data_IF_309304848698
#
_entry.id   IF_309304848698
#
_cell.length_a   1.000
_cell.length_b   1.000
_cell.length_c   1.000
_cell.angle_alpha   90.00
_cell.angle_beta   90.00
_cell.angle_gamma   90.00
#
_symmetry.space_group_name_H-M   'P 1'
#
loop_
_entity.id
_entity.type
_entity.pdbx_description
1 polymer ?
#
# COMPACT_ATOMS: atom_id res chain seq x y z
N UNK A 1 14.54 57.15 21.11
CA UNK A 1 13.41 56.14 21.87
C UNK A 1 12.69 55.77 20.62
N UNK A 2 12.89 54.75 19.83
CA UNK A 2 13.05 54.60 18.36
C UNK A 2 11.95 53.30 18.12
N UNK A 3 10.57 53.42 17.67
CA UNK A 3 9.94 52.45 17.66
C UNK A 3 9.68 52.26 15.70
N UNK A 4 9.71 50.80 15.75
CA UNK A 4 10.05 50.50 14.19
C UNK A 4 9.08 51.00 13.32
N UNK A 5 9.34 51.68 12.33
CA UNK A 5 8.50 51.74 11.07
C UNK A 5 7.22 51.05 10.54
N UNK A 6 7.33 49.91 10.68
CA UNK A 6 6.85 48.27 10.14
C UNK A 6 5.11 48.38 10.80
N UNK A 7 4.86 48.94 12.54
CA UNK A 7 3.83 49.22 12.58
C UNK A 7 2.98 50.36 12.00
N UNK A 8 2.98 51.17 10.99
CA UNK A 8 2.67 52.40 10.64
C UNK A 8 1.85 51.46 9.34
N UNK A 9 2.48 50.72 8.49
CA UNK A 9 2.12 50.30 7.53
C UNK A 9 0.90 49.35 7.45
N UNK A 10 1.41 48.31 8.23
CA UNK A 10 0.01 47.26 8.60
C UNK A 10 -1.33 48.03 8.88
N UNK A 11 -1.14 49.09 9.53
CA UNK A 11 -2.55 49.87 9.62
C UNK A 11 -3.40 50.20 8.73
N UNK A 12 -2.47 50.77 7.34
CA UNK A 12 -3.47 51.49 6.23
C UNK A 12 -3.51 50.50 5.21
N UNK A 13 -2.94 49.43 5.36
CA UNK A 13 -3.66 47.81 4.38
C UNK A 13 -5.04 47.90 5.06
N UNK A 14 -5.33 47.63 6.38
CA UNK A 14 -6.40 46.60 6.86
C UNK A 14 -7.73 48.30 7.10
N UNK A 15 -6.93 49.58 6.53
CA UNK A 15 -8.34 50.42 6.56
C UNK A 15 -9.05 49.99 4.82
N UNK A 16 -8.00 49.66 3.75
CA UNK A 16 -8.54 50.37 2.50
C UNK A 16 -9.73 49.00 2.23
N UNK A 17 -9.11 48.04 2.93
CA UNK A 17 -10.35 46.29 2.58
C UNK A 17 -11.47 46.64 3.39
N UNK A 18 -11.65 47.40 4.44
CA UNK A 18 -13.04 47.80 5.19
C UNK A 18 -13.70 48.80 4.41
N UNK A 19 -13.44 49.21 3.35
CA UNK A 19 -14.21 50.49 2.80
C UNK A 19 -14.76 49.94 1.53
N UNK A 20 -14.31 49.09 0.81
CA UNK A 20 -14.67 48.40 -0.24
C UNK A 20 -16.01 47.77 -0.29
N UNK A 21 -16.08 46.65 1.17
CA UNK A 21 -17.11 46.12 1.50
C UNK A 21 -18.28 46.94 2.02
N UNK A 22 -18.49 48.09 1.91
CA UNK A 22 -19.59 48.96 2.71
C UNK A 22 -20.67 49.45 2.16
N UNK A 23 -19.95 50.05 0.40
CA UNK A 23 -21.08 50.71 -0.07
C UNK A 23 -21.76 50.12 -1.22
N UNK A 24 -21.93 48.92 -1.05
CA UNK A 24 -22.41 48.33 -2.02
C UNK A 24 -23.93 47.40 -1.60
N UNK A 25 -25.02 48.07 -0.61
CA UNK A 25 -25.91 48.52 -0.85
C UNK A 25 -27.23 47.10 -1.43
N UNK A 26 -27.97 46.63 -0.56
CA UNK A 26 -28.71 46.73 0.81
C UNK A 26 -29.00 45.12 1.25
N UNK A 27 -29.73 45.04 2.32
CA UNK A 27 -30.28 43.84 2.63
C UNK A 27 -30.62 43.46 4.22
N UNK A 28 -31.64 44.48 4.77
CA UNK A 28 -31.99 44.19 6.49
C UNK A 28 -31.52 43.01 6.54
N UNK A 29 -30.80 43.23 8.16
CA UNK A 29 -30.33 42.01 9.12
C UNK A 29 -30.75 41.58 9.53
N UNK A 30 -31.92 41.94 10.30
CA UNK A 30 -33.15 41.50 11.38
C UNK A 30 -33.95 40.55 10.32
N UNK A 31 -34.13 40.58 9.20
CA UNK A 31 -34.60 39.61 8.04
C UNK A 31 -33.90 38.38 7.85
N UNK A 32 -32.47 38.91 7.93
CA UNK A 32 -31.70 37.52 7.81
C UNK A 32 -31.81 36.50 8.75
N UNK A 33 -31.76 37.36 9.88
CA UNK A 33 -31.75 36.62 11.77
C UNK A 33 -33.23 35.98 12.26
N UNK A 34 -35.02 36.27 10.73
CA UNK A 34 -35.60 35.37 11.04
C UNK A 34 -35.63 34.69 9.98
N UNK A 35 -34.99 35.00 8.90
CA UNK A 35 -34.88 34.10 8.08
C UNK A 35 -34.68 32.36 8.21
N UNK A 36 -33.56 32.55 9.36
CA UNK A 36 -32.71 31.24 9.95
C UNK A 36 -33.95 30.53 11.26
N UNK A 37 -35.04 31.02 10.82
CA UNK A 37 -36.02 30.69 12.14
C UNK A 37 -37.62 30.03 11.45
N UNK A 38 -37.99 30.90 10.14
CA UNK A 38 -38.85 30.50 9.42
C UNK A 38 -38.80 29.88 7.68
N UNK A 39 -38.12 29.31 7.61
CA UNK A 39 -38.21 28.48 5.77
C UNK A 39 -38.53 26.78 6.27
N UNK A 40 -39.58 26.18 6.50
CA UNK A 40 -40.58 25.55 6.15
C UNK A 40 -41.29 26.10 4.50
N UNK A 41 -41.41 25.63 3.68
CA UNK A 41 -41.45 24.55 3.03
C UNK A 41 -41.05 24.36 1.78
N UNK A 42 -39.84 23.80 1.10
CA UNK A 42 -40.00 23.56 -0.82
C UNK A 42 -39.14 22.61 -1.18
N UNK A 43 -39.35 21.76 -1.74
CA UNK A 43 -38.53 19.89 -1.86
C UNK A 43 -37.58 20.19 -2.75
N UNK A 44 -36.71 19.96 -2.41
CA UNK A 44 -34.76 19.34 -3.01
C UNK A 44 -33.65 20.00 -2.65
N UNK A 45 -33.11 20.29 -1.38
CA UNK A 45 -31.59 20.42 -1.34
C UNK A 45 -31.19 19.87 -0.12
N UNK A 46 -29.86 19.04 -0.09
CA UNK A 46 -28.98 18.69 1.27
C UNK A 46 -29.23 19.24 2.68
N UNK A 47 -29.88 18.49 3.82
CA UNK A 47 -29.68 19.43 5.11
C UNK A 47 -27.97 19.14 5.26
N UNK A 48 -27.49 20.05 5.99
CA UNK A 48 -26.70 20.87 6.77
C UNK A 48 -26.14 19.79 7.59
N UNK A 49 -26.53 18.95 7.62
CA UNK A 49 -26.10 17.71 8.94
C UNK A 49 -25.43 15.99 8.25
N UNK A 50 -24.29 16.52 7.55
CA UNK A 50 -23.23 15.43 6.74
C UNK A 50 -22.63 14.60 7.13
N UNK A 51 -23.10 14.10 8.66
CA UNK A 51 -22.45 13.42 9.56
C UNK A 51 -23.06 11.77 8.84
N UNK A 52 -23.41 11.52 7.65
CA UNK A 52 -24.01 10.73 6.87
C UNK A 52 -23.08 9.42 5.62
N UNK A 53 -23.57 8.39 5.89
CA UNK A 53 -22.57 7.72 5.17
C UNK A 53 -23.63 7.20 4.01
N UNK A 54 -22.87 6.69 2.65
CA UNK A 54 -23.46 6.25 1.56
C UNK A 54 -22.87 5.30 1.40
N UNK A 55 -23.88 3.94 0.77
CA UNK A 55 -23.12 2.47 0.70
C UNK A 55 -23.17 2.48 -1.12
N UNK A 56 -22.10 1.64 -1.39
CA UNK A 56 -21.74 1.86 -3.11
C UNK A 56 -23.39 0.75 -3.50
N UNK A 57 -23.08 -0.49 -3.00
CA UNK A 57 -24.55 -1.30 -3.55
C UNK A 57 -26.04 -0.66 -3.48
N UNK A 58 -26.19 0.39 -2.66
CA UNK A 58 -27.48 1.50 -2.67
C UNK A 58 -27.56 1.90 -4.12
N UNK A 59 -26.58 2.11 -4.70
CA UNK A 59 -26.21 2.73 -6.06
C UNK A 59 -26.67 4.25 -6.34
N UNK A 60 -26.58 5.33 -7.22
CA UNK A 60 -25.91 6.43 -7.10
C UNK A 60 -27.13 7.47 -7.03
N UNK A 61 -28.17 7.05 -6.65
CA UNK A 61 -29.62 7.97 -6.20
C UNK A 61 -29.60 7.47 -5.31
N UNK A 62 -29.68 6.69 -4.26
CA UNK A 62 -30.00 6.21 -2.57
C UNK A 62 -29.46 7.76 -1.94
N UNK A 63 -30.19 8.15 -1.04
CA UNK A 63 -29.89 9.23 -0.28
C UNK A 63 -29.14 8.71 0.88
N UNK A 64 -28.05 9.49 1.35
CA UNK A 64 -27.21 8.89 2.40
C UNK A 64 -28.01 8.85 3.74
N UNK A 65 -27.30 8.27 4.63
CA UNK A 65 -27.94 7.90 6.21
C UNK A 65 -26.99 8.00 7.31
N UNK A 66 -27.88 8.21 8.00
CA UNK A 66 -27.05 9.01 9.73
C UNK A 66 -26.80 7.70 10.35
N UNK A 67 -25.90 7.84 10.93
CA UNK A 67 -25.12 6.75 11.67
C UNK A 67 -25.96 7.16 12.86
N UNK A 68 -25.81 6.37 14.06
CA UNK A 68 -26.98 6.41 15.20
C UNK A 68 -25.57 6.08 16.65
N UNK A 69 -25.08 6.69 17.29
CA UNK A 69 -24.83 6.86 18.74
C UNK A 69 -25.33 6.97 19.56
N UNK A 70 -25.60 6.27 20.85
CA UNK A 70 -26.36 6.09 22.25
C UNK A 70 -28.14 6.59 21.66
N UNK A 71 -28.62 6.17 20.60
CA UNK A 71 -29.67 6.51 20.17
C UNK A 71 -29.85 8.21 20.33
N UNK A 72 -28.84 8.47 19.35
CA UNK A 72 -29.09 9.54 18.53
C UNK A 72 -28.46 9.72 17.42
N UNK A 73 -28.78 10.22 16.33
CA UNK A 73 -28.05 10.37 14.72
C UNK A 73 -26.55 10.96 15.11
N UNK A 74 -25.53 10.70 14.65
CA UNK A 74 -24.32 11.45 14.91
C UNK A 74 -24.17 12.73 14.51
N UNK A 75 -23.47 13.89 14.46
CA UNK A 75 -23.59 15.18 13.91
C UNK A 75 -22.05 15.37 13.86
N UNK A 76 -21.74 16.58 12.88
CA UNK A 76 -20.19 16.58 12.25
C UNK A 76 -19.43 16.73 13.52
N UNK A 77 -19.56 17.21 14.25
CA UNK A 77 -18.49 17.41 15.62
C UNK A 77 -18.10 15.98 16.28
N UNK A 78 -18.96 15.18 16.44
CA UNK A 78 -19.01 13.82 16.93
C UNK A 78 -18.12 12.92 16.06
N UNK A 79 -17.88 13.12 15.16
CA UNK A 79 -17.53 11.80 13.86
C UNK A 79 -15.97 12.19 14.60
N UNK A 80 -15.57 12.68 15.13
CA UNK A 80 -14.21 12.61 15.76
C UNK A 80 -14.23 12.20 17.41
N UNK A 81 -15.29 11.56 17.70
CA UNK A 81 -15.53 10.91 18.89
C UNK A 81 -16.40 9.72 18.39
N UNK A 82 -16.17 9.35 16.92
CA UNK A 82 -16.74 7.95 16.65
C UNK A 82 -15.65 6.60 16.82
N UNK A 83 -15.76 5.55 17.13
CA UNK A 83 -14.66 4.39 17.49
C UNK A 83 -14.69 3.36 16.43
N UNK A 84 -14.03 2.66 16.35
CA UNK A 84 -13.93 1.15 15.46
C UNK A 84 -15.26 0.52 15.72
N UNK A 85 -16.18 0.70 16.69
CA UNK A 85 -17.59 -0.53 16.86
C UNK A 85 -18.72 0.26 16.79
N UNK A 86 -18.82 1.78 16.35
CA UNK A 86 -20.16 2.73 16.12
C UNK A 86 -20.52 2.38 14.78
N UNK A 87 -20.54 1.19 14.53
CA UNK A 87 -21.32 0.83 13.53
C UNK A 87 -22.81 1.24 13.03
N UNK A 88 -23.62 1.44 14.03
CA UNK A 88 -25.16 1.51 13.87
C UNK A 88 -25.28 2.56 13.03
N UNK A 89 -26.56 1.69 11.45
CA UNK A 89 -27.69 3.09 10.79
C UNK A 89 -28.65 3.57 11.55
N UNK A 90 -28.58 4.80 11.48
CA UNK A 90 -30.46 4.97 12.27
C UNK A 90 -31.20 4.89 11.40
N UNK A 91 -30.99 4.56 10.12
CA UNK A 91 -32.34 3.91 8.64
C UNK A 91 -31.42 3.07 8.25
N UNK A 92 -31.98 1.90 7.56
CA UNK A 92 -31.32 0.78 6.44
C UNK A 92 -31.32 1.90 5.21
N UNK A 93 -30.44 1.47 4.10
CA UNK A 93 -30.62 2.08 2.60
C UNK A 93 -31.75 1.83 1.86
N UNK A 94 -32.24 3.20 1.58
CA UNK A 94 -33.83 3.03 0.57
C UNK A 94 -33.79 1.68 -0.49
N UNK A 95 -32.63 1.13 -1.19
CA UNK A 95 -32.27 0.02 -1.71
C UNK A 95 -30.93 -0.56 -1.82
N UNK A 96 -30.77 -1.99 -2.27
CA UNK A 96 -29.57 -2.56 -2.14
C UNK A 96 -29.74 -3.55 -3.56
N UNK A 97 -28.85 -3.18 -4.62
CA UNK A 97 -28.73 -3.57 -5.69
C UNK A 97 -28.19 -4.93 -5.75
N UNK A 98 -27.81 -5.39 -4.98
CA UNK A 98 -26.58 -6.59 -4.58
C UNK A 98 -27.50 -7.60 -3.77
N UNK A 99 -28.80 -7.54 -3.55
CA UNK A 99 -29.49 -8.38 -2.73
C UNK A 99 -30.71 -8.63 -3.86
N UNK A 100 -31.19 -10.13 -3.84
CA UNK A 100 -32.53 -10.33 -5.02
C UNK A 100 -34.10 -9.89 -4.54
N UNK A 101 -34.17 -9.19 -3.23
CA UNK A 101 -35.08 -8.71 -3.23
C UNK A 101 -35.04 -7.18 -3.17
N UNK A 102 -33.98 -6.47 -3.23
CA UNK A 102 -33.67 -5.16 -4.01
C UNK A 102 -33.79 -4.13 -2.05
N UNK A 103 -33.49 -4.95 -1.00
CA UNK A 103 -33.08 -4.04 -0.01
C UNK A 103 -32.72 -4.48 1.28
N UNK A 104 -31.95 -3.08 1.46
CA UNK A 104 -31.11 -3.25 2.89
C UNK A 104 -32.04 -3.60 3.89
N UNK A 105 -31.47 -4.05 4.78
CA UNK A 105 -32.43 -4.55 6.12
C UNK A 105 -31.61 -3.60 7.22
N UNK A 106 -30.57 -2.93 6.93
CA UNK A 106 -29.69 -2.14 7.85
C UNK A 106 -28.79 -2.90 9.08
N UNK A 107 -28.91 -3.99 8.98
CA UNK A 107 -28.62 -4.97 10.21
C UNK A 107 -27.33 -4.93 10.40
N UNK A 108 -26.46 -4.57 11.06
CA UNK A 108 -25.20 -4.53 11.43
C UNK A 108 -24.46 -6.09 11.64
N UNK A 109 -25.28 -7.10 11.88
CA UNK A 109 -25.21 -8.50 11.88
C UNK A 109 -24.04 -8.78 10.27
N UNK A 110 -24.09 -8.18 9.37
CA UNK A 110 -23.71 -8.71 7.96
C UNK A 110 -22.51 -7.48 7.61
N UNK A 111 -21.93 -6.84 8.75
CA UNK A 111 -20.70 -5.71 8.76
C UNK A 111 -19.44 -7.00 9.04
N UNK A 112 -18.61 -6.87 8.39
CA UNK A 112 -17.05 -7.48 8.44
C UNK A 112 -16.20 -6.70 9.59
N UNK A 113 -15.97 -7.95 10.46
CA UNK A 113 -15.44 -7.53 11.71
C UNK A 113 -16.74 -6.72 12.85
N UNK A 114 -17.42 -6.61 12.47
CA UNK A 114 -18.50 -6.33 13.01
C UNK A 114 -18.08 -4.28 13.52
N UNK A 115 -17.39 -3.97 12.84
CA UNK A 115 -16.40 -2.69 12.81
C UNK A 115 -16.32 -1.89 11.59
N UNK A 116 -15.62 -0.63 11.78
CA UNK A 116 -15.06 0.67 11.02
C UNK A 116 -13.52 -0.24 11.06
N UNK A 117 -13.10 -0.53 9.60
CA UNK A 117 -11.34 0.21 9.81
C UNK A 117 -11.02 1.58 9.46
N UNK A 118 -9.48 1.79 9.63
CA UNK A 118 -9.20 2.88 8.93
C UNK A 118 -9.56 3.85 10.91
N UNK A 119 -9.24 3.60 11.36
CA UNK A 119 -8.96 4.38 13.00
C UNK A 119 -7.59 5.24 12.90
N UNK A 120 -7.72 6.26 13.51
CA UNK A 120 -6.33 7.27 13.58
C UNK A 120 -5.73 6.98 15.27
N UNK A 121 -4.47 5.45 14.82
CA UNK A 121 -4.49 4.95 15.95
C UNK A 121 -3.50 6.11 16.52
N UNK A 122 -2.68 6.70 15.85
CA UNK A 122 -2.09 7.83 16.88
C UNK A 122 -2.76 8.83 17.98
N UNK A 123 -4.11 8.59 18.18
CA UNK A 123 -4.42 9.27 18.91
C UNK A 123 -5.48 7.76 19.69
N UNK A 124 -5.01 6.72 19.58
CA UNK A 124 -6.01 5.45 20.39
C UNK A 124 -6.07 6.10 22.44
N UNK A 125 -7.03 6.11 23.02
CA UNK A 125 -7.37 6.04 24.28
C UNK A 125 -7.69 4.44 24.69
N UNK A 126 -6.90 3.40 24.06
CA UNK A 126 -7.05 2.04 24.63
C UNK A 126 -7.65 1.47 23.65
N UNK A 127 -7.90 -0.16 23.89
CA UNK A 127 -8.16 -1.19 22.60
C UNK A 127 -10.03 -0.83 22.54
N UNK A 128 -10.39 -0.48 21.33
CA UNK A 128 -11.69 -0.43 21.15
C UNK A 128 -12.19 1.11 21.21
N UNK A 129 -10.81 1.97 21.49
CA UNK A 129 -11.43 3.26 22.00
C UNK A 129 -10.41 4.36 20.60
N UNK A 130 -10.00 3.62 19.60
CA UNK A 130 -9.20 4.18 18.61
C UNK A 130 -10.39 4.98 17.71
N UNK A 131 -9.90 6.85 17.59
CA UNK A 131 -11.03 7.48 16.92
C UNK A 131 -10.92 7.03 15.47
N UNK A 132 -11.87 7.35 14.63
CA UNK A 132 -12.22 6.99 13.30
C UNK A 132 -11.33 8.10 12.49
N UNK A 133 -10.54 7.63 11.39
CA UNK A 133 -9.97 8.81 10.74
C UNK A 133 -11.60 9.04 9.51
N UNK A 134 -12.29 10.17 9.69
CA UNK A 134 -13.58 9.78 8.75
C UNK A 134 -12.96 10.63 7.55
N UNK A 135 -11.66 10.52 6.75
CA UNK A 135 -11.80 10.63 5.32
C UNK A 135 -11.38 9.22 4.54
N UNK A 136 -11.26 8.38 5.50
CA UNK A 136 -10.65 7.22 5.11
C UNK A 136 -11.38 5.59 5.77
N UNK A 137 -12.18 5.79 6.58
CA UNK A 137 -13.06 4.84 7.31
C UNK A 137 -14.24 4.81 6.88
N UNK A 138 -14.65 3.33 6.45
CA UNK A 138 -15.95 2.59 5.86
C UNK A 138 -16.51 1.52 6.50
N UNK A 139 -17.33 0.84 6.43
CA UNK A 139 -17.58 -0.47 6.92
C UNK A 139 -18.14 -1.64 5.74
N UNK A 140 -17.35 -2.62 5.86
CA UNK A 140 -17.66 -3.62 4.58
C UNK A 140 -19.33 -4.90 4.86
N UNK A 141 -20.32 -4.37 4.32
CA UNK A 141 -21.55 -5.36 3.96
C UNK A 141 -21.41 -6.17 3.46
N UNK A 142 -21.82 -7.54 3.70
CA UNK A 142 -21.52 -8.89 3.42
C UNK A 142 -22.54 -9.78 2.79
N UNK A 143 -24.13 -8.79 3.24
CA UNK A 143 -25.21 -9.23 2.91
C UNK A 143 -25.31 -9.63 1.41
N UNK A 144 -24.94 -8.37 0.42
CA UNK A 144 -24.81 -7.94 -0.42
C UNK A 144 -23.58 -7.09 -0.54
N UNK A 145 -22.56 -7.48 -1.56
CA UNK A 145 -21.10 -6.71 -1.69
C UNK A 145 -21.33 -5.54 -1.96
N UNK A 146 -20.95 -4.62 -1.03
CA UNK A 146 -20.78 -2.69 -0.91
C UNK A 146 -20.98 -2.34 0.30
N UNK A 147 -20.05 -1.09 0.09
CA UNK A 147 -19.02 -0.92 1.61
C UNK A 147 -19.75 0.92 1.67
N UNK A 148 -19.27 1.35 2.83
CA UNK A 148 -20.37 1.79 3.40
C UNK A 148 -19.27 2.84 4.14
N UNK A 149 -19.71 4.44 3.50
CA UNK A 149 -18.53 5.78 3.85
C UNK A 149 -18.89 7.29 3.99
N UNK A 150 -18.21 7.61 4.22
CA UNK A 150 -19.02 9.33 5.05
C UNK A 150 -19.05 10.38 3.43
N UNK A 151 -20.32 10.62 3.35
CA UNK A 151 -20.30 10.80 2.10
C UNK A 151 -19.85 12.51 1.76
N UNK A 152 -19.18 13.30 2.63
CA UNK A 152 -18.33 14.09 2.78
C UNK A 152 -17.31 14.36 2.61
N UNK A 153 -16.76 12.69 2.48
CA UNK A 153 -15.13 12.42 3.25
C UNK A 153 -14.29 11.56 2.67
N UNK A 154 -15.15 9.96 2.36
CA UNK A 154 -14.78 9.53 1.85
C UNK A 154 -14.84 9.57 -0.03
N UNK A 155 -14.35 10.92 -0.60
CA UNK A 155 -14.40 11.02 -1.69
C UNK A 155 -13.12 10.42 -2.21
N UNK A 156 -11.87 10.96 -2.07
CA UNK A 156 -10.89 10.26 -2.57
C UNK A 156 -10.79 8.42 -2.57
N UNK A 157 -11.44 7.77 -2.03
CA UNK A 157 -11.43 6.39 -2.15
C UNK A 157 -12.71 5.95 -3.31
N UNK A 158 -14.11 7.01 -3.18
CA UNK A 158 -15.12 6.63 -3.91
C UNK A 158 -14.40 7.08 -5.70
N UNK A 159 -13.59 7.65 -5.71
CA UNK A 159 -12.75 8.28 -6.43
C UNK A 159 -11.62 7.02 -6.95
N UNK A 160 -10.68 6.31 -6.29
CA UNK A 160 -10.16 5.38 -6.73
C UNK A 160 -11.16 3.92 -7.31
N UNK A 161 -11.67 3.55 -6.51
CA UNK A 161 -12.89 2.46 -7.06
C UNK A 161 -13.44 2.80 -8.49
N UNK A 162 -13.88 4.05 -8.33
CA UNK A 162 -14.02 4.38 -9.79
C UNK A 162 -13.39 4.40 -11.11
N UNK A 163 -12.13 4.42 -10.40
CA UNK A 163 -11.28 4.21 -11.79
C UNK A 163 -10.86 2.58 -12.14
N UNK A 164 -10.94 1.82 -11.14
CA UNK A 164 -10.23 0.73 -10.53
C UNK A 164 -11.53 -0.14 -11.36
N UNK A 165 -12.91 0.30 -11.21
CA UNK A 165 -13.92 -0.55 -12.15
C UNK A 165 -14.11 -0.17 -13.71
N UNK A 166 -13.81 1.14 -13.79
CA UNK A 166 -13.50 1.60 -15.46
C UNK A 166 -12.20 0.88 -16.03
N UNK A 167 -11.12 0.54 -15.68
CA UNK A 167 -9.96 0.18 -16.09
C UNK A 167 -10.15 -1.66 -16.08
N UNK A 168 -11.02 -2.12 -14.72
CA UNK A 168 -11.58 -3.60 -14.97
C UNK A 168 -12.26 -4.09 -16.22
N UNK A 169 -13.60 -2.98 -16.30
CA UNK A 169 -14.79 -2.54 -17.68
C UNK A 169 -13.49 -3.05 -18.96
N UNK A 170 -12.87 -2.03 -18.90
CA UNK A 170 -12.03 -1.99 -20.67
C UNK A 170 -10.93 -3.20 -20.59
N UNK A 171 -10.14 -3.45 -19.75
CA UNK A 171 -9.51 -5.01 -19.58
C UNK A 171 -10.16 -5.75 -19.85
N UNK A 172 -11.97 -5.99 -19.48
CA UNK A 172 -12.85 -7.11 -19.72
C UNK A 172 -13.30 -7.19 -21.01
N UNK A 173 -13.16 -6.41 -21.85
CA UNK A 173 -13.42 -6.01 -23.27
C UNK A 173 -12.30 -6.53 -23.90
N UNK A 174 -11.19 -6.56 -23.58
CA UNK A 174 -9.65 -6.73 -24.70
C UNK A 174 -9.00 -7.94 -24.21
N UNK A 175 -9.22 -8.34 -23.04
CA UNK A 175 -8.55 -9.64 -22.62
C UNK A 175 -9.19 -10.85 -22.96
N UNK A 176 -8.75 -11.92 -22.89
CA UNK A 176 -9.33 -13.25 -23.57
C UNK A 176 -10.78 -13.60 -23.01
N UNK A 177 -11.84 -14.17 -23.43
CA UNK A 177 -13.03 -14.47 -22.39
C UNK A 177 -12.52 -15.79 -21.81
N UNK A 178 -12.07 -16.60 -21.43
CA UNK A 178 -11.28 -17.43 -20.50
C UNK A 178 -10.51 -17.05 -19.54
N UNK A 179 -9.74 -16.23 -19.93
CA UNK A 179 -8.48 -15.90 -18.82
C UNK A 179 -9.28 -15.06 -17.15
N UNK A 180 -10.19 -14.47 -17.27
CA UNK A 180 -11.07 -14.64 -16.43
C UNK A 180 -11.45 -15.69 -15.33
N UNK A 181 -11.92 -16.66 -16.29
CA UNK A 181 -12.03 -17.86 -15.64
C UNK A 181 -10.69 -19.05 -15.24
N UNK A 182 -9.56 -18.70 -15.87
CA UNK A 182 -8.56 -19.32 -15.61
C UNK A 182 -7.96 -18.92 -14.22
N UNK A 183 -8.70 -17.33 -13.93
CA UNK A 183 -7.73 -16.82 -12.47
C UNK A 183 -8.73 -17.72 -11.39
N UNK A 184 -10.01 -17.74 -11.77
CA UNK A 184 -10.86 -18.65 -10.84
C UNK A 184 -10.79 -20.04 -10.49
N UNK A 185 -10.48 -20.61 -11.67
CA UNK A 185 -9.63 -22.12 -11.61
C UNK A 185 -8.28 -22.19 -10.81
N UNK A 186 -7.75 -20.88 -11.28
CA UNK A 186 -6.45 -21.17 -10.05
C UNK A 186 -6.89 -20.85 -8.69
N UNK A 187 -7.67 -20.09 -8.36
CA UNK A 187 -8.17 -20.15 -7.13
C UNK A 187 -8.06 -18.59 -6.82
N UNK A 188 -7.59 -17.58 -7.28
CA UNK A 188 -7.54 -16.22 -6.99
C UNK A 188 -9.07 -15.72 -6.49
N UNK A 189 -9.28 -14.95 -5.45
CA UNK A 189 -10.39 -14.05 -4.48
C UNK A 189 -10.74 -12.83 -6.05
N UNK A 190 -11.85 -12.56 -6.23
CA UNK A 190 -12.26 -11.33 -7.24
C UNK A 190 -11.70 -10.19 -6.89
N UNK A 191 -11.58 -9.98 -5.32
CA UNK A 191 -10.40 -8.41 -5.35
C UNK A 191 -9.07 -8.51 -6.27
N UNK A 192 -8.36 -10.08 -6.42
CA UNK A 192 -7.09 -10.32 -7.08
C UNK A 192 -7.53 -9.78 -8.57
N UNK A 193 -8.62 -10.57 -8.81
CA UNK A 193 -9.12 -10.87 -10.43
C UNK A 193 -9.29 -9.57 -11.31
N UNK A 194 -9.88 -8.53 -10.68
CA UNK A 194 -9.87 -6.83 -11.14
C UNK A 194 -8.45 -6.18 -11.48
N UNK A 195 -7.41 -6.56 -10.27
CA UNK A 195 -5.61 -6.12 -10.94
C UNK A 195 -5.30 -6.89 -12.19
N UNK A 196 -5.51 -8.49 -11.68
CA UNK A 196 -4.35 -9.47 -12.28
C UNK A 196 -5.20 -8.84 -14.20
N UNK A 197 -6.09 -8.66 -14.29
CA UNK A 197 -6.86 -8.92 -15.74
C UNK A 197 -6.33 -7.51 -16.13
N UNK A 198 -6.08 -6.03 -15.48
CA UNK A 198 -5.88 -5.04 -15.63
C UNK A 198 -4.01 -5.29 -16.26
N UNK A 199 -3.38 -6.02 -15.22
CA UNK A 199 -2.09 -6.39 -15.50
C UNK A 199 -1.75 -6.81 -16.75
N UNK A 200 -2.77 -8.10 -16.84
CA UNK A 200 -2.95 -8.81 -18.48
C UNK A 200 -3.40 -8.18 -19.56
N UNK A 201 -4.38 -6.89 -19.72
CA UNK A 201 -4.38 -6.07 -20.66
C UNK A 201 -2.75 -5.78 -21.09
N UNK A 202 -2.42 -4.84 -19.70
CA UNK A 202 -1.00 -4.21 -20.82
C UNK A 202 -0.06 -4.92 -20.89
N UNK A 203 -0.03 -6.72 -20.13
CA UNK A 203 1.24 -7.16 -20.58
C UNK A 203 0.04 -8.67 -20.79
N UNK A 204 0.08 -9.07 -22.30
CA UNK A 204 -1.01 -10.35 -22.33
C UNK A 204 0.09 -11.83 -22.05
N UNK A 205 1.45 -11.51 -21.70
CA UNK A 205 2.07 -12.96 -21.56
C UNK A 205 2.52 -13.24 -20.44
N UNK A 206 1.96 -11.84 -19.02
CA UNK A 206 2.27 -12.38 -17.76
C UNK A 206 1.38 -13.40 -17.40
N UNK A 207 2.08 -14.43 -16.27
CA UNK A 207 1.08 -15.24 -15.79
C UNK A 207 1.56 -15.20 -14.53
N UNK A 208 0.14 -15.42 -13.55
CA UNK A 208 -0.29 -15.49 -12.39
C UNK A 208 -0.52 -17.20 -12.18
N UNK A 209 0.81 -17.25 -10.85
CA UNK A 209 -0.03 -18.15 -10.12
C UNK A 209 -0.81 -17.71 -8.86
N UNK A 210 -1.17 -18.19 -7.85
CA UNK A 210 -1.70 -18.30 -6.62
C UNK A 210 -0.66 -18.96 -5.63
N UNK A 211 -0.41 -18.03 -4.30
CA UNK A 211 0.61 -18.81 -3.47
C UNK A 211 -0.55 -18.67 -2.01
N UNK A 212 -1.81 -19.58 -1.83
CA UNK A 212 -1.94 -19.77 -0.82
C UNK A 212 -1.48 -19.85 0.48
N UNK A 213 -1.56 -18.64 1.30
CA UNK A 213 -0.38 -18.61 2.56
C UNK A 213 -1.60 -19.39 3.59
N UNK A 214 -2.59 -19.29 4.02
CA UNK A 214 -3.46 -19.54 5.07
C UNK A 214 -2.93 -18.73 5.73
N UNK A 215 -2.80 -17.71 5.81
CA UNK A 215 -2.49 -16.44 6.65
C UNK A 215 -3.46 -15.65 6.95
N UNK A 216 -4.31 -15.23 8.05
CA UNK A 216 -5.26 -14.27 8.45
C UNK A 216 -3.89 -13.03 7.99
N UNK A 217 -4.49 -12.39 7.01
CA UNK A 217 -3.66 -10.50 6.98
C UNK A 217 -4.13 -10.01 7.95
N UNK A 218 -5.18 -9.98 8.60
CA UNK A 218 -4.92 -8.38 10.10
C UNK A 218 -4.32 -9.07 11.36
N UNK A 219 -4.29 -10.80 11.49
CA UNK A 219 -3.39 -11.06 12.74
C UNK A 219 -1.75 -11.09 12.00
N UNK A 220 -1.54 -11.06 10.74
CA UNK A 220 -0.37 -11.38 10.50
C UNK A 220 0.08 -9.48 10.60
N UNK A 221 -0.73 -8.86 9.82
CA UNK A 221 -0.40 -7.27 9.99
C UNK A 221 -0.12 -6.27 11.07
N UNK A 222 -1.11 -6.73 12.55
CA UNK A 222 -0.92 -6.69 13.35
C UNK A 222 0.18 -7.01 14.67
N UNK A 223 0.32 -8.30 13.88
CA UNK A 223 2.57 -8.67 14.49
C UNK A 223 3.08 -8.15 13.59
N UNK A 224 3.23 -7.88 12.57
CA UNK A 224 4.15 -6.46 11.84
C UNK A 224 4.49 -5.36 12.64
N UNK A 225 3.29 -4.79 12.99
CA UNK A 225 3.31 -3.47 13.72
C UNK A 225 3.62 -3.90 15.90
N UNK A 226 2.99 -4.75 16.02
CA UNK A 226 3.76 -5.23 17.53
C UNK A 226 4.95 -5.69 17.39
N UNK A 227 5.58 -6.25 16.78
CA UNK A 227 6.62 -6.77 17.04
C UNK A 227 7.87 -5.62 16.32
N UNK A 228 7.43 -4.43 15.76
CA UNK A 228 8.45 -3.43 15.61
C UNK A 228 9.46 -3.69 14.30
N UNK A 229 9.27 -4.88 13.87
CA UNK A 229 10.44 -5.10 12.59
C UNK A 229 10.67 -4.42 11.51
N UNK A 230 9.98 -3.05 11.11
CA UNK A 230 10.05 -2.47 10.23
C UNK A 230 10.67 -1.23 10.47
N UNK A 231 11.30 -0.72 9.68
CA UNK A 231 12.29 0.57 9.72
C UNK A 231 11.66 1.60 8.09
N UNK A 232 12.33 2.80 8.21
CA UNK A 232 12.07 3.59 7.09
C UNK A 232 13.06 4.91 6.85
N UNK A 233 14.22 4.77 6.11
CA UNK A 233 15.38 5.73 6.09
C UNK A 233 14.56 7.15 6.39
N UNK A 234 15.48 8.22 6.89
CA UNK A 234 14.86 9.46 7.22
C UNK A 234 14.69 10.41 6.16
N UNK A 235 14.83 10.02 4.99
CA UNK A 235 14.49 10.65 3.33
C UNK A 235 12.96 10.10 2.81
N UNK A 236 12.34 9.10 3.74
CA UNK A 236 11.34 8.61 3.57
C UNK A 236 10.84 9.25 4.90
N UNK A 237 10.46 10.41 5.12
CA UNK A 237 10.44 11.08 6.36
C UNK A 237 8.29 10.54 6.36
N UNK A 238 7.62 10.46 5.72
CA UNK A 238 6.92 10.05 5.16
C UNK A 238 6.05 8.84 5.96
N UNK A 239 7.33 7.92 6.06
CA UNK A 239 7.26 6.40 6.61
C UNK A 239 8.37 6.33 7.80
N UNK A 240 8.22 7.52 7.94
CA UNK A 240 9.17 7.41 9.72
C UNK A 240 8.34 8.03 11.05
N UNK A 241 8.56 7.25 11.99
CA UNK A 241 8.14 7.35 13.27
C UNK A 241 9.31 8.42 13.70
N UNK A 242 9.40 8.72 15.05
CA UNK A 242 9.94 10.17 15.81
C UNK A 242 11.03 9.21 16.38
N UNK A 243 10.90 7.36 16.52
CA UNK A 243 11.50 6.72 17.06
C UNK A 243 13.00 5.97 16.29
N UNK A 244 14.09 6.68 16.88
CA UNK A 244 15.43 5.47 15.57
C UNK A 244 15.28 3.86 15.89
N UNK A 245 15.63 3.38 15.23
CA UNK A 245 15.36 1.72 14.91
C UNK A 245 16.75 1.36 15.82
N UNK A 246 15.55 0.35 16.92
CA UNK A 246 17.20 -0.27 17.87
C UNK A 246 18.46 -0.64 17.25
N UNK A 247 18.05 -1.54 16.38
CA UNK A 247 19.08 -2.47 15.59
C UNK A 247 20.33 -1.07 15.07
N UNK A 248 20.21 0.19 14.76
CA UNK A 248 20.74 1.17 13.60
C UNK A 248 21.96 1.42 13.88
N UNK A 249 22.92 1.76 13.49
CA UNK A 249 24.17 2.53 13.83
C UNK A 249 24.27 4.07 13.20
N UNK A 250 23.30 4.12 12.36
CA UNK A 250 23.52 5.39 11.29
C UNK A 250 23.31 6.30 12.03
N UNK A 251 22.29 6.77 12.13
CA UNK A 251 21.49 8.04 12.70
C UNK A 251 20.68 8.46 11.94
N UNK A 252 20.04 7.20 10.97
CA UNK A 252 19.17 7.73 9.90
C UNK A 252 17.94 6.73 9.43
N UNK A 253 17.90 5.48 10.68
CA UNK A 253 16.60 4.81 10.58
C UNK A 253 15.68 4.65 11.23
N UNK A 254 14.76 4.91 11.26
CA UNK A 254 13.19 5.46 12.39
C UNK A 254 12.47 4.09 11.84
N UNK A 255 11.60 3.88 13.37
CA UNK A 255 10.51 2.62 12.93
C UNK A 255 9.63 3.15 12.11
N UNK A 256 9.30 2.01 11.32
CA UNK A 256 8.16 2.60 10.77
C UNK A 256 6.62 2.81 10.61
N UNK A 257 6.01 3.55 9.72
CA UNK A 257 4.59 3.99 10.44
C UNK A 257 3.20 2.33 10.69
N UNK A 258 2.66 2.94 10.76
CA UNK A 258 1.16 1.79 10.89
C UNK A 258 1.01 1.55 9.81
N UNK A 259 0.89 3.24 9.04
CA UNK A 259 0.32 3.67 7.78
C UNK A 259 1.07 2.77 6.89
N UNK A 260 2.67 2.68 6.83
CA UNK A 260 3.45 2.50 5.64
C UNK A 260 3.75 0.77 5.49
N UNK A 261 3.66 0.61 7.22
CA UNK A 261 3.34 -1.15 7.49
C UNK A 261 2.53 -1.57 6.60
N UNK A 262 1.21 -0.71 6.58
CA UNK A 262 0.31 -1.67 6.02
C UNK A 262 0.01 -1.14 4.68
N UNK A 263 0.22 -0.21 4.22
CA UNK A 263 0.47 -0.05 3.10
C UNK A 263 1.20 -1.07 1.84
N UNK A 264 2.74 -0.89 2.44
CA UNK A 264 3.96 -1.67 1.98
C UNK A 264 3.63 -3.70 1.72
N UNK A 265 2.78 -4.17 3.22
CA UNK A 265 2.55 -5.18 3.12
C UNK A 265 1.35 -5.83 2.50
N UNK A 266 0.65 -4.80 1.89
CA UNK A 266 -1.02 -5.04 1.42
C UNK A 266 -0.77 -5.56 0.08
N UNK A 267 -1.49 -6.88 -0.54
CA UNK A 267 -0.96 -7.41 -2.02
C UNK A 267 -1.63 -6.73 -2.54
N UNK A 268 -2.89 -6.12 -2.27
CA UNK A 268 -3.98 -4.97 -3.76
C UNK A 268 -3.01 -3.86 -3.55
N UNK A 269 -2.61 -3.43 -2.34
CA UNK A 269 -1.94 -2.12 -3.18
C UNK A 269 -0.76 -2.08 -4.05
N UNK A 270 0.43 -3.55 -3.43
CA UNK A 270 1.50 -3.69 -4.64
C UNK A 270 0.72 -4.11 -5.75
N UNK A 271 -0.32 -4.66 -6.17
CA UNK A 271 -0.93 -5.16 -7.53
C UNK A 271 -1.45 -4.05 -8.09
N UNK A 272 -1.47 -2.89 -7.69
CA UNK A 272 -1.61 -1.42 -8.05
C UNK A 272 -0.97 -0.93 -9.32
N UNK A 273 -2.07 -0.14 -10.58
CA UNK A 273 -1.53 0.52 -11.49
C UNK A 273 -1.73 2.07 -11.18
N UNK A 274 -1.49 2.91 -10.21
CA UNK A 274 -1.43 4.34 -10.85
C UNK A 274 -0.28 4.88 -10.42
N UNK A 275 0.08 6.09 -10.81
CA UNK A 275 1.26 7.42 -10.79
C UNK A 275 2.35 6.70 -10.73
N UNK A 276 2.98 5.39 -10.84
CA UNK A 276 4.11 4.88 -11.27
C UNK A 276 3.94 3.93 -12.55
N UNK A 277 3.01 3.10 -12.60
CA UNK A 277 2.60 1.80 -13.37
C UNK A 277 2.91 0.99 -12.61
N UNK A 278 2.80 -0.62 -13.32
CA UNK A 278 3.32 -1.97 -13.33
C UNK A 278 4.43 -2.04 -12.18
N UNK A 279 4.91 -0.97 -11.94
CA UNK A 279 7.06 -1.59 -11.00
C UNK A 279 6.01 -2.00 -9.77
N UNK A 280 5.00 -1.77 -8.89
CA UNK A 280 4.43 -2.80 -7.93
C UNK A 280 4.51 -3.55 -7.94
N UNK A 281 3.92 -4.45 -9.22
CA UNK A 281 3.76 -5.94 -9.31
C UNK A 281 4.90 -6.81 -9.66
N UNK A 282 5.59 -6.14 -10.29
CA UNK A 282 7.75 -7.03 -10.42
C UNK A 282 7.99 -7.35 -8.71
N UNK A 283 6.96 -7.14 -7.49
CA UNK A 283 7.82 -7.39 -6.42
C UNK A 283 7.37 -8.71 -6.06
N UNK A 284 6.18 -9.13 -7.18
CA UNK A 284 5.74 -10.55 -7.14
C UNK A 284 6.89 -11.71 -7.72
N UNK A 285 7.20 -10.88 -9.06
CA UNK A 285 8.31 -11.89 -10.04
C UNK A 285 8.97 -13.23 -9.14
N UNK A 286 8.85 -14.26 -10.13
CA UNK A 286 9.09 -15.32 -9.22
C UNK A 286 10.76 -15.70 -9.71
N UNK A 287 11.12 -15.88 -8.68
CA UNK A 287 12.48 -15.77 -8.43
C UNK A 287 13.45 -17.16 -8.99
N UNK A 288 12.61 -18.19 -9.40
CA UNK A 288 12.59 -19.51 -9.47
C UNK A 288 12.44 -19.70 -11.04
N UNK A 289 11.93 -18.49 -11.45
CA UNK A 289 11.41 -18.61 -13.03
C UNK A 289 12.99 -18.80 -14.33
N UNK A 290 12.52 -19.88 -14.89
CA UNK A 290 13.65 -20.30 -16.04
C UNK A 290 14.09 -19.20 -16.76
N UNK A 291 14.16 -17.93 -16.97
CA UNK A 291 13.94 -17.11 -18.19
C UNK A 291 14.87 -17.48 -19.40
N UNK A 292 14.83 -17.17 -20.51
CA UNK A 292 15.67 -17.40 -21.33
C UNK A 292 16.77 -16.36 -21.47
N UNK A 293 17.94 -17.21 -22.15
CA UNK A 293 19.20 -17.09 -21.84
C UNK A 293 19.52 -15.45 -22.12
N UNK A 294 19.10 -15.29 -23.28
CA UNK A 294 19.64 -14.04 -24.20
C UNK A 294 18.53 -12.68 -23.75
N UNK A 295 17.63 -13.27 -23.02
CA UNK A 295 16.42 -12.02 -22.10
C UNK A 295 17.35 -11.69 -20.94
N UNK A 296 17.93 -13.10 -19.95
CA UNK A 296 18.59 -12.76 -19.29
C UNK A 296 19.65 -11.91 -19.67
N UNK A 297 20.63 -12.18 -20.08
CA UNK A 297 21.87 -11.27 -20.61
C UNK A 297 21.82 -9.65 -20.75
N UNK A 298 20.46 -9.79 -21.85
CA UNK A 298 20.06 -8.14 -22.45
C UNK A 298 19.68 -7.25 -21.07
N UNK A 299 18.79 -7.65 -20.13
CA UNK A 299 18.18 -7.24 -18.54
C UNK A 299 19.31 -7.07 -17.82
N UNK A 300 20.10 -8.06 -17.25
CA UNK A 300 21.20 -8.16 -16.34
C UNK A 300 22.24 -6.77 -17.13
N UNK A 301 22.97 -6.95 -17.78
CA UNK A 301 23.80 -5.42 -18.56
C UNK A 301 22.85 -4.79 -18.37
N UNK A 302 21.57 -4.40 -18.31
CA UNK A 302 21.40 -2.83 -18.69
C UNK A 302 20.94 -2.29 -17.04
N UNK A 303 20.96 -3.53 -15.77
CA UNK A 303 20.27 -3.16 -14.94
C UNK A 303 22.03 -3.28 -14.01
N UNK A 304 22.37 -3.38 -14.23
CA UNK A 304 24.18 -3.55 -13.90
C UNK A 304 24.67 -2.48 -14.62
N UNK A 305 24.49 -1.74 -15.50
CA UNK A 305 25.18 -1.23 -16.91
C UNK A 305 26.56 0.02 -15.99
N UNK A 306 26.82 0.06 -15.03
CA UNK A 306 27.44 0.64 -14.32
C UNK A 306 28.62 0.14 -13.37
N UNK A 307 28.25 -1.51 -13.10
CA UNK A 307 28.96 -2.16 -12.40
C UNK A 307 30.28 -2.83 -13.38
N UNK A 308 31.20 -3.39 -12.56
CA UNK A 308 32.14 -4.29 -13.37
C UNK A 308 31.79 -5.40 -13.44
N UNK A 309 32.36 -5.84 -15.22
CA UNK A 309 31.96 -6.92 -15.92
C UNK A 309 31.83 -8.31 -15.25
N UNK A 310 33.01 -7.97 -14.01
CA UNK A 310 33.36 -9.24 -13.58
C UNK A 310 32.02 -9.99 -12.52
N UNK A 311 31.24 -8.90 -11.96
CA UNK A 311 30.25 -8.99 -11.14
C UNK A 311 28.89 -9.13 -12.05
N UNK A 312 28.80 -8.72 -13.23
CA UNK A 312 27.99 -8.52 -14.58
C UNK A 312 27.81 -10.37 -15.04
N UNK A 313 29.53 -10.95 -15.07
CA UNK A 313 29.68 -12.26 -15.16
C UNK A 313 28.83 -12.93 -14.42
N UNK A 314 29.55 -12.99 -13.18
CA UNK A 314 29.27 -13.74 -11.98
C UNK A 314 27.81 -13.90 -12.11
N UNK A 315 26.59 -12.94 -11.77
CA UNK A 315 25.64 -13.23 -11.78
C UNK A 315 25.32 -13.43 -12.94
N UNK A 316 25.77 -13.79 -14.13
CA UNK A 316 25.11 -14.46 -15.42
C UNK A 316 24.92 -15.76 -15.49
N UNK A 317 26.46 -16.07 -15.03
CA UNK A 317 26.99 -17.67 -15.03
C UNK A 317 26.71 -18.46 -14.08
N UNK A 318 25.46 -17.94 -12.75
CA UNK A 318 25.54 -18.24 -11.57
C UNK A 318 24.11 -19.60 -11.90
N UNK A 319 24.32 -20.27 -10.77
CA UNK A 319 23.62 -21.41 -11.22
C UNK A 319 22.57 -21.70 -9.42
N UNK A 320 22.43 -20.26 -8.97
CA UNK A 320 21.90 -20.34 -7.88
C UNK A 320 20.45 -20.28 -8.22
N UNK A 321 19.52 -20.85 -7.14
CA UNK A 321 18.15 -21.73 -7.79
C UNK A 321 17.25 -19.97 -7.47
N UNK A 322 17.77 -18.45 -7.81
CA UNK A 322 17.40 -17.52 -8.08
C UNK A 322 17.33 -16.94 -9.15
N UNK A 323 16.96 -16.42 -10.06
CA UNK A 323 17.13 -16.29 -11.53
C UNK A 323 18.20 -15.03 -11.66
N UNK A 324 18.96 -15.05 -12.46
CA UNK A 324 20.13 -13.53 -12.95
C UNK A 324 19.57 -12.24 -12.82
N UNK A 325 18.03 -11.99 -13.35
CA UNK A 325 17.27 -11.00 -12.98
C UNK A 325 17.28 -10.54 -12.30
N UNK A 326 16.67 -11.24 -11.46
CA UNK A 326 16.20 -10.94 -9.53
C UNK A 326 17.69 -10.93 -9.00
N UNK A 327 18.53 -11.15 -9.24
CA UNK A 327 19.72 -11.08 -8.56
C UNK A 327 20.31 -10.14 -8.80
N UNK A 328 20.43 -9.22 -9.82
CA UNK A 328 20.86 -8.47 -10.30
C UNK A 328 19.87 -7.22 -9.67
N UNK A 329 19.02 -7.02 -9.64
CA UNK A 329 17.54 -6.02 -8.75
C UNK A 329 17.90 -5.74 -7.98
N UNK A 330 18.31 -7.38 -6.52
CA UNK A 330 18.59 -7.46 -5.09
C UNK A 330 19.97 -6.60 -5.43
N UNK A 331 21.20 -6.89 -5.57
CA UNK A 331 22.78 -6.37 -5.79
C UNK A 331 22.59 -5.09 -5.85
N UNK A 332 21.61 -4.73 -7.19
CA UNK A 332 21.20 -2.64 -6.95
C UNK A 332 20.74 -1.89 -5.84
N UNK A 333 19.88 -2.87 -5.82
CA UNK A 333 18.88 -2.13 -4.78
C UNK A 333 19.58 -2.29 -3.28
N UNK A 334 20.71 -3.55 -3.14
CA UNK A 334 21.20 -3.26 -1.48
C UNK A 334 22.43 -2.31 -1.90
N UNK A 335 22.94 -2.26 -2.73
CA UNK A 335 24.40 -1.84 -2.89
C UNK A 335 25.50 -2.15 -2.14
N UNK A 336 25.71 -3.82 -2.08
CA UNK A 336 26.38 -4.57 -1.18
C UNK A 336 27.87 -4.74 -1.33
N UNK A 337 28.92 -4.82 -0.72
CA UNK A 337 30.66 -4.99 -1.09
C UNK A 337 30.63 -5.32 -2.39
N UNK A 338 31.55 -4.61 -3.07
CA UNK A 338 31.55 -4.73 -4.51
C UNK A 338 33.28 -5.02 -4.94
N UNK A 339 33.80 -5.14 -3.91
CA UNK A 339 35.49 -5.30 -4.00
C UNK A 339 36.19 -4.19 -3.02
N UNK A 340 35.67 -4.28 -1.53
CA UNK A 340 36.09 -2.77 -0.78
C UNK A 340 37.33 -3.74 0.12
N UNK A 341 38.04 -2.76 0.61
CA UNK A 341 39.30 -3.14 0.82
C UNK A 341 38.41 -3.20 2.99
N UNK A 342 38.49 -4.67 3.72
CA UNK A 342 38.39 -4.57 4.86
C UNK A 342 38.99 -6.06 5.50
N UNK A 343 40.11 -5.55 6.34
CA UNK A 343 40.72 -6.41 7.23
C UNK A 343 42.56 -7.18 6.11
N UNK A 344 42.31 -6.08 5.40
CA UNK A 344 43.40 -6.44 4.73
C UNK A 344 43.22 -7.14 3.52
N UNK A 345 41.80 -7.30 3.08
CA UNK A 345 41.62 -8.16 1.93
C UNK A 345 40.73 -7.25 1.31
N UNK A 346 40.34 -7.55 0.01
CA UNK A 346 39.34 -7.06 -0.91
C UNK A 346 38.29 -8.04 -1.04
N UNK A 347 37.06 -7.92 -0.77
CA UNK A 347 36.09 -8.86 -0.11
C UNK A 347 34.45 -8.47 -0.95
N UNK A 348 33.87 -9.54 -1.60
CA UNK A 348 32.51 -8.70 -1.98
C UNK A 348 31.37 -9.48 -0.81
N UNK A 349 29.90 -8.85 -1.17
CA UNK A 349 29.18 -9.54 -0.57
C UNK A 349 27.65 -8.42 -1.15
N UNK A 350 27.94 -8.91 -2.60
CA UNK A 350 26.74 -8.40 -3.44
C UNK A 350 25.31 -8.07 -2.89
N UNK A 351 24.79 -9.19 -2.56
CA UNK A 351 23.16 -8.77 -1.64
C UNK A 351 23.34 -8.41 -0.11
N UNK A 352 24.37 -7.69 0.45
CA UNK A 352 24.67 -7.59 1.87
C UNK A 352 24.32 -8.20 2.82
N UNK A 353 24.37 -9.85 2.45
CA UNK A 353 23.97 -10.81 3.67
C UNK A 353 24.76 -10.37 5.02
N UNK A 354 23.97 -10.45 6.12
CA UNK A 354 24.60 -10.52 7.34
C UNK A 354 24.51 -8.84 7.89
N UNK A 355 24.36 -8.08 7.30
CA UNK A 355 23.99 -6.52 7.67
C UNK A 355 23.06 -6.36 8.42
N UNK A 356 23.12 -6.41 10.03
CA UNK A 356 22.19 -6.18 10.74
C UNK A 356 22.25 -4.55 11.55
N UNK A 357 23.34 -4.10 11.58
CA UNK A 357 23.76 -2.74 11.90
C UNK A 357 24.39 -2.11 11.22
N UNK A 358 24.63 -1.80 9.95
CA UNK A 358 25.31 -1.55 8.44
C UNK A 358 26.50 -2.27 7.90
N UNK A 359 27.16 -1.10 7.20
CA UNK A 359 27.67 -1.94 6.25
C UNK A 359 29.71 -2.34 6.58
N UNK A 360 29.85 -2.18 7.73
CA UNK A 360 30.72 -2.71 8.74
C UNK A 360 30.66 -4.10 8.73
N UNK A 361 28.99 -4.39 9.43
CA UNK A 361 28.21 -5.90 9.54
C UNK A 361 28.74 -6.51 8.21
N UNK A 362 27.97 -5.85 6.94
CA UNK A 362 28.41 -6.66 5.90
C UNK A 362 29.96 -6.94 5.32
N UNK A 363 31.05 -6.24 5.41
CA UNK A 363 32.29 -6.35 5.27
C UNK A 363 32.47 -7.55 6.05
N UNK A 364 32.48 -7.59 7.46
CA UNK A 364 33.07 -8.68 8.08
C UNK A 364 32.37 -10.21 7.78
N UNK A 365 31.33 -10.07 7.87
CA UNK A 365 30.39 -11.44 6.94
C UNK A 365 30.94 -11.85 6.16
N UNK A 366 31.55 -10.88 5.19
CA UNK A 366 32.36 -11.22 3.49
C UNK A 366 33.63 -11.51 4.19
N UNK A 367 34.00 -11.29 4.83
CA UNK A 367 35.61 -11.43 5.50
C UNK A 367 35.72 -13.08 5.87
N UNK A 368 34.58 -12.94 6.85
CA UNK A 368 34.51 -14.45 7.44
C UNK A 368 34.41 -15.58 6.57
N UNK A 369 33.40 -15.24 5.85
CA UNK A 369 33.31 -16.52 4.87
C UNK A 369 34.23 -16.28 3.38
N UNK A 370 35.23 -15.40 3.42
CA UNK A 370 36.22 -15.93 2.67
C UNK A 370 36.02 -15.21 1.40
N UNK A 371 35.00 -14.73 1.26
CA UNK A 371 34.29 -14.31 -0.67
C UNK A 371 35.15 -12.74 -1.31
N UNK A 372 36.46 -13.29 -1.45
CA UNK A 372 37.32 -12.69 -2.13
C UNK A 372 37.21 -12.16 -3.41
N UNK A 373 36.19 -13.17 -4.26
CA UNK A 373 35.74 -12.66 -5.60
C UNK A 373 34.19 -12.91 -5.69
N UNK A 374 33.81 -11.88 -7.11
CA UNK A 374 32.67 -11.90 -7.08
C UNK A 374 31.63 -13.39 -7.36
N UNK A 375 32.54 -14.40 -7.37
CA UNK A 375 32.34 -16.02 -7.60
C UNK A 375 32.43 -16.52 -6.41
N UNK A 376 33.30 -16.37 -5.31
CA UNK A 376 32.83 -16.95 -4.25
C UNK A 376 31.99 -16.36 -3.43
N UNK A 377 31.25 -14.81 -3.77
CA UNK A 377 30.44 -14.17 -2.88
C UNK A 377 29.05 -14.65 -3.74
N UNK A 378 29.15 -15.26 -5.19
CA UNK A 378 27.71 -16.09 -5.87
C UNK A 378 27.70 -17.34 -5.24
N UNK A 379 28.64 -18.02 -5.16
CA UNK A 379 28.90 -19.54 -4.61
C UNK A 379 28.48 -19.75 -2.99
N UNK A 380 28.85 -18.44 -1.93
CA UNK A 380 27.94 -18.80 -0.87
C UNK A 380 26.86 -17.99 -0.50
N UNK A 381 25.93 -17.24 -1.08
CA UNK A 381 24.65 -16.91 -1.29
C UNK A 381 24.24 -17.97 -1.88
N UNK A 382 24.50 -18.42 -2.63
CA UNK A 382 22.64 -19.69 -2.99
C UNK A 382 22.74 -20.73 -1.90
N UNK A 383 23.16 -21.12 -0.59
CA UNK A 383 22.99 -21.69 0.23
C UNK A 383 22.00 -20.76 1.14
N UNK A 384 22.19 -19.86 0.96
CA UNK A 384 21.48 -18.58 1.52
C UNK A 384 20.05 -18.48 0.69
N UNK A 385 20.12 -17.93 -0.40
CA UNK A 385 18.99 -17.77 -0.96
C UNK A 385 18.11 -19.22 -1.07
N UNK A 386 18.38 -20.84 -1.60
CA UNK A 386 18.11 -21.96 -0.91
C UNK A 386 17.27 -21.46 0.15
N UNK A 387 17.95 -21.68 1.63
CA UNK A 387 16.87 -21.30 2.78
C UNK A 387 15.67 -19.98 2.71
N UNK A 388 16.05 -19.50 1.86
CA UNK A 388 14.54 -18.12 1.82
C UNK A 388 13.67 -18.79 0.48
N UNK A 389 14.38 -19.65 -0.05
CA UNK A 389 13.38 -20.58 -1.04
C UNK A 389 12.64 -21.31 -0.73
N UNK A 390 13.38 -22.20 0.23
CA UNK A 390 12.73 -23.64 1.84
C UNK A 390 11.48 -22.48 2.48
N UNK A 391 11.50 -21.91 2.40
CA UNK A 391 11.06 -20.95 3.45
C UNK A 391 9.22 -20.17 2.82
N UNK A 392 9.54 -20.29 1.20
CA UNK A 392 8.34 -19.96 0.24
C UNK A 392 8.51 -18.14 0.08
N UNK A 393 10.00 -17.93 0.22
CA UNK A 393 10.53 -16.61 -0.23
C UNK A 393 10.96 -16.52 -1.03
N UNK A 394 10.65 -16.77 -2.45
CA UNK A 394 10.90 -16.51 -3.61
C UNK A 394 10.40 -15.52 -4.65
N UNK A 395 10.04 -14.82 -3.75
CA UNK A 395 9.93 -12.82 -4.81
C UNK A 395 10.45 -11.74 -4.23
N UNK A 396 10.28 -10.96 -3.98
CA UNK A 396 10.89 -9.35 -3.45
C UNK A 396 9.82 -9.07 -2.13
N UNK A 397 8.72 -9.74 -2.62
CA UNK A 397 7.63 -9.07 -1.30
C UNK A 397 7.96 -10.59 -0.18
N UNK A 398 8.00 -11.98 -0.95
CA UNK A 398 7.97 -12.59 0.17
C UNK A 398 9.43 -12.34 0.88
N UNK A 399 10.26 -12.30 0.08
CA UNK A 399 11.55 -12.00 0.62
C UNK A 399 11.56 -10.62 1.97
N UNK A 400 10.77 -9.57 1.49
CA UNK A 400 10.61 -8.51 2.33
C UNK A 400 9.58 -9.17 3.98
N UNK A 401 8.52 -9.51 3.43
CA UNK A 401 7.72 -9.83 4.37
C UNK A 401 7.84 -11.34 5.07
N UNK A 402 8.08 -12.16 5.06
CA UNK A 402 8.09 -13.29 5.36
C UNK A 402 6.82 -13.92 6.05
N UNK A 403 5.93 -13.96 5.06
CA UNK A 403 4.36 -14.61 5.85
C UNK A 403 4.36 -16.08 5.93
N UNK A 404 5.08 -16.47 5.14
CA UNK A 404 5.03 -17.92 5.67
C UNK A 404 5.63 -18.55 7.16
N UNK A 405 6.26 -17.75 7.63
CA UNK A 405 7.15 -17.88 8.97
C UNK A 405 6.06 -17.79 10.35
N UNK A 406 5.20 -17.26 9.70
CA UNK A 406 4.32 -16.50 11.03
C UNK A 406 3.19 -17.54 11.18
N UNK A 407 2.68 -18.42 10.35
CA UNK A 407 1.93 -20.00 10.56
C UNK A 407 2.78 -20.50 11.21
N UNK A 408 3.99 -20.96 11.49
CA UNK A 408 5.30 -21.74 12.08
C UNK A 408 5.30 -21.61 13.73
N UNK A 409 4.63 -22.41 14.35
CA UNK A 409 4.99 -22.81 15.86
C UNK A 409 5.99 -22.17 16.45
N UNK A 410 5.87 -20.98 17.31
CA UNK A 410 7.14 -19.84 17.87
C UNK A 410 7.44 -18.81 17.51
N UNK A 411 6.55 -18.71 16.23
CA UNK A 411 6.83 -17.20 15.50
C UNK A 411 7.91 -16.23 15.13
N UNK A 412 8.88 -16.75 14.63
CA UNK A 412 10.16 -16.06 14.21
C UNK A 412 10.15 -16.03 12.71
N UNK A 413 10.21 -14.82 12.25
CA UNK A 413 10.33 -14.15 10.69
C UNK A 413 11.75 -14.45 11.05
N UNK A 414 12.37 -14.53 9.42
CA UNK A 414 13.51 -14.20 9.12
C UNK A 414 13.15 -13.46 7.54
N UNK A 415 12.68 -11.99 7.83
CA UNK A 415 12.46 -11.68 6.71
C UNK A 415 14.29 -10.62 6.10
N UNK A 416 14.27 -10.92 4.52
CA UNK A 416 15.50 -10.45 4.27
C UNK A 416 16.17 -8.69 4.54
N UNK A 417 14.71 -7.93 4.82
CA UNK A 417 15.30 -6.51 4.99
C UNK A 417 14.19 -6.20 6.04
N UNK A 418 14.62 -4.79 6.61
CA UNK A 418 14.00 -4.52 7.49
C UNK A 418 13.22 -2.67 7.09
N UNK A 419 13.62 -2.45 5.81
CA UNK A 419 13.13 -1.45 5.27
C UNK A 419 12.01 -1.80 4.76
N UNK A 420 10.71 -1.23 5.11
CA UNK A 420 9.40 -0.94 5.13
C UNK A 420 9.06 -0.70 3.41
N UNK A 421 9.83 -0.60 2.42
CA UNK A 421 9.79 -0.43 1.05
C UNK A 421 10.90 -0.89 0.46
N UNK A 422 11.17 -1.88 0.95
CA UNK A 422 12.59 -2.56 0.53
C UNK A 422 12.04 -3.72 -0.90
N UNK A 423 11.15 -3.46 -1.05
CA UNK A 423 11.07 -4.86 -1.77
C UNK A 423 10.18 -3.63 -3.22
N UNK A 424 9.91 -2.62 -3.08
CA UNK A 424 9.56 -1.60 -3.51
C UNK A 424 10.94 -0.80 -4.42
N UNK A 425 11.63 -0.69 -3.46
CA UNK A 425 12.83 -0.12 -4.15
C UNK A 425 13.36 -1.56 -5.41
N UNK A 426 13.49 -2.79 -4.64
CA UNK A 426 14.24 -3.26 -5.52
C UNK A 426 13.72 -3.42 -6.73
N UNK A 427 12.25 -3.72 -6.49
CA UNK A 427 11.37 -3.35 -7.85
C UNK A 427 11.32 -2.48 -8.97
N UNK A 428 11.67 -1.24 -7.93
CA UNK A 428 11.99 -0.42 -8.90
C UNK A 428 12.92 -0.14 -9.83
N UNK A 429 14.11 -1.10 -9.44
CA UNK A 429 15.53 -1.10 -9.51
C UNK A 429 15.43 -1.78 -11.04
N UNK A 430 14.65 -2.72 -11.07
CA UNK A 430 14.26 -3.70 -12.16
C UNK A 430 13.74 -2.82 -13.54
N UNK A 431 13.03 -1.96 -13.14
CA UNK A 431 12.54 -0.77 -14.27
C UNK A 431 13.24 0.25 -14.09
N UNK A 432 14.82 0.28 -13.64
CA UNK A 432 15.28 1.52 -13.38
C UNK A 432 16.45 1.61 -14.41
N UNK A 433 15.88 1.53 -15.47
CA UNK A 433 16.47 2.19 -17.35
C UNK A 433 15.79 3.94 -17.58
N UNK A 434 15.08 4.62 -16.30
CA UNK A 434 14.41 5.67 -16.37
C UNK A 434 14.76 6.87 -17.59
N UNK A 435 15.76 6.36 -18.09
CA UNK A 435 16.63 7.35 -19.46
C UNK A 435 16.93 6.96 -20.39
N UNK A 436 16.07 5.27 -21.53
CA UNK A 436 16.20 4.62 -22.20
C UNK A 436 14.91 4.19 -22.72
N UNK A 437 14.56 3.84 -24.17
CA UNK A 437 13.59 2.81 -24.36
C UNK A 437 13.85 1.42 -24.30
N UNK A 438 14.40 0.93 -22.96
CA UNK A 438 15.04 0.03 -22.94
C UNK A 438 15.45 -0.44 -21.68
N UNK A 439 13.86 -0.61 -21.22
CA UNK A 439 13.83 -1.10 -19.43
C UNK A 439 13.85 -2.70 -19.31
N UNK A 440 13.08 -3.23 -18.39
CA UNK A 440 12.98 -5.00 -18.70
C UNK A 440 11.93 -5.04 -19.61
N UNK A 441 11.98 -5.94 -20.32
CA UNK A 441 11.28 -6.46 -21.48
C UNK A 441 10.31 -6.84 -21.02
N UNK A 442 8.89 -6.01 -20.91
CA UNK A 442 7.93 -6.49 -19.96
C UNK A 442 7.47 -7.28 -21.23
N UNK A 443 7.34 -7.71 -22.88
CA UNK A 443 6.82 -8.25 -23.58
C UNK A 443 7.34 -9.59 -23.64
N UNK A 444 8.13 -10.20 -22.29
CA UNK A 444 8.44 -11.43 -21.87
C UNK A 444 7.51 -11.99 -21.31
N UNK A 445 7.16 -13.61 -21.67
CA UNK A 445 6.62 -14.86 -20.81
C UNK A 445 7.04 -14.51 -19.25
N UNK A 446 6.80 -14.02 -18.35
CA UNK A 446 7.19 -13.54 -16.80
C UNK A 446 6.02 -14.62 -16.10
N UNK A 447 6.73 -15.29 -15.03
CA UNK A 447 5.37 -15.44 -14.00
C UNK A 447 5.63 -15.05 -12.60
N UNK A 448 4.46 -14.56 -12.02
CA UNK A 448 4.44 -13.87 -11.04
C UNK A 448 3.96 -14.93 -9.66
N UNK A 449 4.32 -15.41 -8.35
CA UNK A 449 3.74 -15.60 -7.67
C UNK A 449 3.63 -14.88 -6.68
N UNK A 450 1.97 -15.05 -6.45
CA UNK A 450 0.89 -13.89 -5.52
C UNK A 450 0.37 -14.30 -4.39
N UNK A 451 0.94 -14.02 -2.99
CA UNK A 451 0.34 -14.48 -1.76
C UNK A 451 -1.23 -13.83 -1.84
N UNK A 452 -2.20 -14.98 -1.53
CA UNK A 452 -3.57 -15.07 -1.50
C UNK A 452 -3.54 -15.33 0.18
N UNK A 453 -3.82 -14.14 1.05
CA UNK A 453 -3.80 -14.27 2.21
C UNK A 453 -5.88 -14.24 2.64
N UNK A 454 -5.97 -14.71 3.86
CA UNK A 454 -7.12 -15.06 4.01
C UNK A 454 -7.60 -13.64 4.70
N UNK A 455 -8.74 -12.97 5.02
CA UNK A 455 -9.09 -11.67 5.51
C UNK A 455 -8.44 -10.78 5.44
N UNK A 456 -7.84 -10.49 3.81
CA UNK A 456 -7.35 -8.62 3.07
C UNK A 456 -8.84 -8.23 2.77
N UNK A 457 -8.64 -7.51 3.63
CA UNK A 457 -9.79 -6.22 3.39
C UNK A 457 -10.22 -5.92 1.64
N UNK A 458 -10.98 -6.90 1.29
CA UNK A 458 -11.26 -7.83 0.06
C UNK A 458 -11.90 -6.09 -0.99
N UNK A 459 -11.70 -5.87 -1.80
CA UNK A 459 -12.74 -4.56 -2.82
C UNK A 459 -13.99 -5.63 -3.33
N UNK A 460 -14.85 -6.37 -2.19
CA UNK A 460 -15.85 -6.92 -2.47
C UNK A 460 -16.99 -5.79 -2.94
N UNK A 461 -17.04 -5.02 -4.46
CA UNK A 461 -17.74 -4.46 -4.61
C UNK A 461 -17.65 -3.06 -4.13
N UNK A 462 -16.42 -2.21 -3.38
CA UNK A 462 -15.82 -1.39 -4.01
C UNK A 462 -15.59 -0.55 -2.74
N UNK A 463 -14.71 -0.56 -1.81
CA UNK A 463 -13.83 0.42 -1.22
C UNK A 463 -12.51 -0.25 -0.83
N UNK A 464 -12.06 0.80 0.50
CA UNK A 464 -10.44 0.72 0.48
C UNK A 464 -10.24 1.13 -0.51
N UNK A 465 -8.88 1.74 -0.40
CA UNK A 465 -8.14 2.99 -1.01
C UNK A 465 -7.14 2.53 -1.59
N UNK A 466 -6.11 2.60 -2.78
CA UNK A 466 -4.60 2.37 -2.91
C UNK A 466 -4.38 3.34 -1.30
N UNK A 467 -3.56 2.75 -0.47
CA UNK A 467 -3.24 3.43 -0.06
C UNK A 467 -2.25 4.71 -0.24
N UNK A 468 -2.61 6.02 -0.07
CA UNK A 468 -2.22 7.03 -0.95
C UNK A 468 -0.51 7.28 -0.33
N UNK A 469 0.12 6.80 -1.18
CA UNK A 469 1.72 6.60 -0.80
C UNK A 469 1.93 8.08 0.66
N UNK A 470 1.95 7.58 1.70
CA UNK A 470 2.16 8.16 2.75
C UNK A 470 2.50 10.07 2.15
N UNK A 471 2.35 10.84 2.70
CA UNK A 471 2.68 12.36 2.41
C UNK A 471 3.51 13.25 3.23
#
# INVERSE_FOLDING_TARGET
MDHSPLASFMAEALSMINERVKNSVTGNTEGFLDSIKRRESDINQPCVCNACVTCTAAGPKCKPVHLEKNNRQVEICDLSELTRKDIKLAVPFEKCMKTADGKCDGTTTYIEGREWQMADESRSHGPGLEPLNHLTAYMVCMKGPGIIYFTSAGQGLKSYYNRLDAQYTEAKANVPQDFESELREKGFPEGYIKYLMILHEEYPKWQFEPVFTNVDYQEFLQYQIDGGFKCAHINCSEYCTNRLFEAEKSGKYFYATEEAIRYFSHPYSMLQIDNNGYVNALQFLKGEQKLPKEYSEKVVKQILKNADEKIISAILNSDSCINPVLMAGIYRGEGGPAGEEYGGKIVYNLFNIGANGGRDDSLAYALENQWYTPEDCIAGSREVFEKYLERGQGTLYALDWDYQSYNKEGKWLKQYATAVNDAKVKASVLTSAKDAEQGLDLNQELIFSIPVYDNVPSYVEGEYEAFPEPK
#
